data_IF_185342975257
#
_entry.id   IF_185342975257
#
_cell.length_a   1.000
_cell.length_b   1.000
_cell.length_c   1.000
_cell.angle_alpha   90.00
_cell.angle_beta   90.00
_cell.angle_gamma   90.00
#
_symmetry.space_group_name_H-M   'P 1'
#
loop_
_entity.id
_entity.type
_entity.pdbx_description
1 polymer ?
#
# COMPACT_ATOMS: atom_id res chain seq x y z
N UNK A 1 -7.93 -4.60 -8.13
CA UNK A 1 -7.29 -4.55 -7.25
C UNK A 1 -7.99 -3.12 -6.16
N UNK A 2 -7.65 -3.22 -5.18
CA UNK A 2 -7.59 -2.14 -4.51
C UNK A 2 -6.55 -1.45 -3.95
N UNK A 3 -6.52 0.08 -4.32
CA UNK A 3 -5.74 0.86 -3.97
C UNK A 3 -5.31 1.37 -2.53
N UNK A 4 -3.82 1.40 -2.62
CA UNK A 4 -3.06 1.35 -1.36
C UNK A 4 -3.75 2.52 -0.63
N UNK A 5 -4.05 2.33 0.70
CA UNK A 5 -4.16 3.36 2.00
C UNK A 5 -2.94 4.50 2.09
N UNK A 6 -1.94 3.97 1.80
CA UNK A 6 -0.96 4.84 1.68
C UNK A 6 -0.87 6.05 0.78
N UNK A 7 -1.73 5.88 -0.23
CA UNK A 7 -2.00 7.24 -1.14
C UNK A 7 -2.83 8.29 -0.28
N UNK A 8 -3.79 8.07 0.27
CA UNK A 8 -4.40 8.72 1.28
C UNK A 8 -4.21 9.04 2.58
N UNK A 9 -2.94 8.45 3.32
CA UNK A 9 -2.55 8.59 4.56
C UNK A 9 -1.94 10.11 4.85
N UNK A 10 -2.56 10.36 5.63
CA UNK A 10 -1.60 11.98 6.26
C UNK A 10 -0.75 11.60 6.78
N UNK A 11 0.58 12.66 6.84
CA UNK A 11 2.07 12.85 7.63
C UNK A 11 2.21 11.81 8.74
N UNK A 12 1.25 12.12 9.69
CA UNK A 12 1.43 11.23 11.02
C UNK A 12 0.94 9.60 10.72
N UNK A 13 0.18 9.53 9.66
CA UNK A 13 -0.60 8.19 9.89
C UNK A 13 0.76 7.29 8.59
N UNK A 14 1.60 8.26 7.95
CA UNK A 14 2.54 7.44 7.42
C UNK A 14 3.93 7.33 7.98
N UNK A 15 4.10 8.58 9.00
CA UNK A 15 5.02 8.54 10.36
C UNK A 15 4.87 6.99 11.06
N UNK A 16 3.82 6.73 11.42
CA UNK A 16 3.79 5.66 12.34
C UNK A 16 3.29 4.35 11.41
N UNK A 17 2.49 4.21 10.44
CA UNK A 17 2.75 3.50 9.91
C UNK A 17 1.51 2.75 9.81
N UNK A 18 0.49 3.69 10.87
CA UNK A 18 -0.65 3.35 11.25
C UNK A 18 -2.14 2.86 10.09
N UNK A 19 -1.67 3.01 8.62
CA UNK A 19 -2.17 2.66 7.50
C UNK A 19 -2.30 1.08 7.42
N UNK A 20 -1.52 0.89 7.93
CA UNK A 20 -0.95 -0.81 7.74
C UNK A 20 -1.86 -1.60 8.80
N UNK A 21 -2.71 -0.82 9.33
CA UNK A 21 -3.21 -1.94 10.73
C UNK A 21 -4.67 -2.55 10.05
N UNK A 22 -5.50 -2.59 8.95
CA UNK A 22 -6.60 -2.92 8.35
C UNK A 22 -5.88 -4.68 7.86
N UNK A 23 -4.94 -4.55 7.30
CA UNK A 23 -4.43 -5.97 6.84
C UNK A 23 -3.40 -6.57 7.43
N UNK A 24 -3.09 -5.80 8.97
CA UNK A 24 -2.34 -6.82 9.89
C UNK A 24 -3.77 -7.18 10.67
N UNK A 25 -4.81 -6.42 11.20
CA UNK A 25 -6.18 -7.06 11.65
C UNK A 25 -6.66 -8.40 11.06
N UNK A 26 -6.83 -8.45 9.53
CA UNK A 26 -7.25 -8.81 8.72
C UNK A 26 -6.50 -10.50 8.47
N UNK A 27 -5.23 -10.61 8.55
CA UNK A 27 -4.35 -11.41 8.55
C UNK A 27 -4.01 -12.45 9.96
N UNK A 28 -4.66 -11.29 10.75
CA UNK A 28 -4.75 -11.69 12.38
C UNK A 28 -5.97 -12.95 12.37
N UNK A 29 -6.98 -12.14 12.14
CA UNK A 29 -8.27 -13.17 11.76
C UNK A 29 -8.49 -14.12 11.02
N UNK A 30 -7.63 -14.55 10.04
CA UNK A 30 -8.23 -15.17 8.54
C UNK A 30 -6.90 -14.92 7.61
N UNK A 31 -6.99 -16.62 6.86
CA UNK A 31 -5.54 -16.10 5.89
C UNK A 31 -5.71 -14.98 5.02
N UNK A 32 -4.84 -14.54 4.71
CA UNK A 32 -4.56 -13.23 3.39
C UNK A 32 -4.45 -14.40 2.19
N UNK A 33 -5.51 -13.23 1.36
CA UNK A 33 -5.60 -13.91 0.35
C UNK A 33 -4.97 -12.87 -1.09
N UNK A 34 -4.91 -12.85 -2.31
CA UNK A 34 -4.21 -12.09 -3.30
C UNK A 34 -4.79 -11.12 -3.45
N UNK A 35 -6.63 -11.34 -3.25
CA UNK A 35 -7.41 -10.17 -3.34
C UNK A 35 -7.26 -8.84 -2.54
N UNK A 36 -6.36 -9.38 -1.34
CA UNK A 36 -6.65 -8.47 -0.40
C UNK A 36 -4.92 -8.05 -0.35
N UNK A 37 -4.04 -8.11 -1.05
CA UNK A 37 -3.47 -7.29 -1.40
C UNK A 37 -3.59 -5.57 -2.37
N UNK A 38 -3.20 -4.36 -1.79
CA UNK A 38 -2.82 -3.65 -2.13
C UNK A 38 -2.00 -3.39 -3.50
N UNK A 39 -2.81 -2.47 -4.62
CA UNK A 39 -2.16 -1.78 -5.67
C UNK A 39 -0.49 -1.49 -5.19
N UNK A 40 0.42 -1.10 -5.79
CA UNK A 40 1.30 -0.20 -5.72
C UNK A 40 0.91 0.74 -6.02
N UNK A 41 1.84 1.95 -4.86
CA UNK A 41 1.52 3.30 -5.51
C UNK A 41 2.18 3.63 -6.83
N UNK A 42 0.95 4.54 -7.46
CA UNK A 42 1.92 5.16 -9.23
C UNK A 42 3.37 5.69 -8.84
N UNK A 43 3.91 6.90 -8.00
CA UNK A 43 4.71 6.64 -7.72
C UNK A 43 6.04 5.97 -7.67
N UNK A 44 5.64 4.64 -7.67
CA UNK A 44 6.64 3.42 -7.64
C UNK A 44 6.50 2.50 -8.65
N UNK A 45 5.74 2.81 -9.63
CA UNK A 45 5.82 1.99 -10.65
C UNK A 45 7.02 2.06 -11.35
N UNK A 46 7.15 0.55 -12.33
CA UNK A 46 8.28 0.37 -13.02
C UNK A 46 8.72 1.23 -14.35
N UNK A 47 7.67 1.79 -14.88
CA UNK A 47 7.46 2.55 -16.05
C UNK A 47 7.40 4.37 -15.54
N UNK A 48 7.21 4.55 -14.01
CA UNK A 48 7.40 5.86 -13.50
C UNK A 48 9.05 6.01 -12.83
N UNK A 49 9.49 4.98 -12.71
CA UNK A 49 11.14 4.94 -12.19
C UNK A 49 12.27 5.01 -13.02
N UNK A 50 11.53 4.14 -14.70
CA UNK A 50 12.25 4.12 -15.39
C UNK A 50 12.48 5.22 -16.36
N UNK A 51 10.98 5.90 -16.44
CA UNK A 51 11.43 7.55 -17.44
C UNK A 51 12.16 8.39 -16.38
N UNK A 52 12.13 8.55 -15.12
CA UNK A 52 12.73 9.19 -14.52
C UNK A 52 13.96 9.22 -14.37
N UNK A 53 15.26 7.79 -14.85
CA UNK A 53 16.37 7.43 -15.06
C UNK A 53 16.98 7.53 -16.63
N UNK A 54 15.79 7.61 -17.42
CA UNK A 54 16.08 8.04 -18.56
C UNK A 54 16.60 9.46 -18.79
#
# INVERSE_FOLDING_TARGET
MQRSPLEKAGVLSKLFFSWTRPILRKGYRQRLELSDIYQIPSADSADNLSEKLE
#
